data_IF_777101659791
#
_entry.id   IF_777101659791
#
_cell.length_a   1.000
_cell.length_b   1.000
_cell.length_c   1.000
_cell.angle_alpha   90.00
_cell.angle_beta   90.00
_cell.angle_gamma   90.00
#
_symmetry.space_group_name_H-M   'P 1'
#
loop_
_entity.id
_entity.type
_entity.pdbx_description
1 polymer ?
#
# COMPACT_ATOMS: atom_id res chain seq x y z
N UNK A 1 -2.82 21.18 -23.89
CA UNK A 1 -2.13 21.02 -22.45
C UNK A 1 -3.10 19.56 -21.91
N UNK A 2 -2.52 18.47 -21.41
CA UNK A 2 -3.15 17.52 -20.52
C UNK A 2 -3.79 18.65 -19.33
N UNK A 3 -5.07 17.95 -19.14
CA UNK A 3 -6.30 18.39 -18.43
C UNK A 3 -5.58 17.80 -17.08
N UNK A 4 -5.49 18.73 -15.95
CA UNK A 4 -5.00 18.53 -14.77
C UNK A 4 -5.84 16.92 -13.88
N UNK A 5 -7.19 17.19 -14.71
CA UNK A 5 -7.69 15.19 -14.23
C UNK A 5 -7.39 14.20 -15.08
N UNK A 6 -6.40 14.13 -16.01
CA UNK A 6 -6.04 13.45 -16.30
C UNK A 6 -4.32 13.31 -16.04
N UNK A 7 -4.33 13.68 -15.12
CA UNK A 7 -2.73 13.63 -14.23
C UNK A 7 -3.02 12.35 -13.05
N UNK A 8 -1.80 11.89 -12.56
CA UNK A 8 -1.72 11.12 -11.38
C UNK A 8 -0.43 12.23 -10.89
N UNK A 9 -0.54 12.11 -9.27
CA UNK A 9 0.86 12.39 -8.31
C UNK A 9 1.54 11.30 -8.34
N UNK A 10 2.50 10.94 -8.59
CA UNK A 10 3.20 9.94 -8.14
C UNK A 10 4.23 10.19 -7.02
N UNK A 11 4.82 9.30 -6.59
CA UNK A 11 6.80 9.54 -5.46
C UNK A 11 7.54 9.47 -6.24
N UNK A 12 9.07 9.83 -6.25
CA UNK A 12 9.57 9.58 -6.76
C UNK A 12 11.15 8.67 -6.23
N UNK A 13 11.50 7.89 -7.10
CA UNK A 13 12.66 7.05 -6.75
C UNK A 13 14.13 7.92 -6.24
N UNK A 14 14.18 9.05 -7.05
CA UNK A 14 14.77 10.16 -6.94
C UNK A 14 14.68 10.97 -8.25
N UNK A 15 15.02 12.62 -7.58
CA UNK A 15 14.55 14.07 -8.22
C UNK A 15 14.08 13.68 -9.28
N UNK A 16 12.65 13.95 -10.02
CA UNK A 16 12.23 13.68 -11.63
C UNK A 16 11.59 13.08 -11.82
N UNK A 17 12.61 11.58 -11.30
CA UNK A 17 11.87 10.60 -11.61
C UNK A 17 10.73 9.32 -10.89
N UNK A 18 9.50 9.57 -11.53
CA UNK A 18 8.58 9.19 -11.16
C UNK A 18 8.62 7.11 -10.56
N UNK A 19 8.32 6.65 -9.59
CA UNK A 19 8.70 5.65 -9.19
C UNK A 19 7.68 4.58 -9.57
N UNK A 20 7.90 3.97 -10.65
CA UNK A 20 7.52 3.19 -11.50
C UNK A 20 8.45 2.08 -11.72
N UNK A 21 8.33 0.57 -11.60
CA UNK A 21 9.26 -0.41 -11.74
C UNK A 21 8.59 -1.76 -11.55
N UNK A 22 9.17 -2.61 -12.25
CA UNK A 22 9.10 -4.04 -11.95
C UNK A 22 9.69 -4.87 -11.08
N UNK A 23 9.57 -5.32 -10.71
CA UNK A 23 9.92 -6.34 -9.53
C UNK A 23 8.69 -7.55 -9.02
N UNK A 24 9.21 -8.36 -7.93
CA UNK A 24 8.13 -9.45 -7.61
C UNK A 24 7.35 -8.93 -6.19
N UNK A 25 6.44 -9.08 -6.02
CA UNK A 25 5.49 -8.56 -5.45
C UNK A 25 6.19 -8.78 -3.90
N UNK A 26 6.24 -8.15 -2.64
CA UNK A 26 7.28 -9.02 -1.55
C UNK A 26 6.27 -9.08 -0.20
N UNK A 27 4.81 -8.76 -0.57
CA UNK A 27 4.13 -8.64 0.61
C UNK A 27 2.84 -9.36 0.14
N UNK A 28 1.95 -10.01 1.15
CA UNK A 28 0.47 -10.33 0.95
C UNK A 28 0.31 -11.68 0.19
N UNK A 29 -1.13 -11.62 -0.50
CA UNK A 29 -1.97 -13.02 -1.13
C UNK A 29 -0.72 -12.75 -2.30
N UNK A 30 -0.19 -12.33 -2.91
CA UNK A 30 0.66 -11.92 -4.34
C UNK A 30 1.99 -12.43 -4.07
N UNK A 31 2.52 -11.98 -3.12
CA UNK A 31 4.10 -12.62 -2.79
C UNK A 31 4.97 -13.72 -3.64
N UNK A 32 6.02 -13.18 -4.30
CA UNK A 32 6.87 -13.97 -4.73
C UNK A 32 5.79 -13.69 -6.45
N UNK A 33 4.74 -12.61 -6.99
CA UNK A 33 4.32 -12.03 -8.14
C UNK A 33 5.22 -11.23 -8.66
N UNK A 34 5.57 -11.35 -10.20
CA UNK A 34 6.18 -10.44 -11.03
C UNK A 34 5.17 -9.66 -10.91
N UNK A 35 5.51 -8.39 -10.96
CA UNK A 35 4.09 -6.97 -10.44
C UNK A 35 4.67 -6.07 -11.47
N UNK A 36 4.36 -5.23 -12.23
CA UNK A 36 4.47 -3.50 -12.23
C UNK A 36 3.82 -2.60 -10.94
N UNK A 37 4.81 -1.83 -10.49
CA UNK A 37 4.56 -1.05 -9.13
C UNK A 37 4.84 0.29 -9.92
N UNK A 38 3.35 1.19 -9.10
CA UNK A 38 3.06 2.32 -9.41
C UNK A 38 3.10 2.98 -8.32
N UNK A 39 3.88 3.51 -7.49
CA UNK A 39 4.19 4.41 -6.69
C UNK A 39 3.45 5.96 -5.68
N UNK A 40 2.14 6.14 -5.71
CA UNK A 40 1.28 7.14 -5.68
C UNK A 40 2.12 7.89 -4.94
N UNK A 41 1.97 9.60 -4.43
CA UNK A 41 2.55 10.42 -3.42
C UNK A 41 0.98 10.88 -2.57
N UNK A 42 1.52 11.15 -2.03
CA UNK A 42 0.27 11.71 -0.57
C UNK A 42 -0.33 10.60 0.25
N UNK A 43 -0.90 10.74 1.48
CA UNK A 43 -0.73 9.86 2.29
C UNK A 43 -1.97 10.93 2.90
N UNK A 44 -2.83 9.86 3.56
CA UNK A 44 -4.26 10.82 4.67
C UNK A 44 -3.49 10.53 6.19
N UNK A 45 -2.60 9.52 6.29
CA UNK A 45 -2.02 9.52 7.81
C UNK A 45 -0.51 9.75 7.61
N UNK A 46 -0.61 10.05 8.91
CA UNK A 46 1.50 10.25 8.95
C UNK A 46 1.59 8.73 10.14
N UNK A 47 1.86 8.00 9.91
CA UNK A 47 2.32 6.68 10.48
C UNK A 47 3.77 6.70 11.24
N UNK A 48 4.00 7.40 12.35
CA UNK A 48 5.35 7.45 12.61
C UNK A 48 6.72 6.36 12.32
N UNK A 49 6.59 5.27 12.00
CA UNK A 49 6.86 4.06 11.70
C UNK A 49 7.13 3.51 9.86
N UNK A 50 6.46 4.90 8.98
CA UNK A 50 6.31 4.53 7.22
C UNK A 50 7.29 4.50 7.04
N UNK A 51 7.68 3.25 5.88
CA UNK A 51 8.83 3.30 5.46
C UNK A 51 8.99 3.72 3.82
N UNK A 52 7.97 4.85 3.70
CA UNK A 52 7.65 5.47 2.80
C UNK A 52 7.39 6.79 2.74
N UNK A 53 7.57 7.19 3.84
CA UNK A 53 7.78 9.14 4.41
C UNK A 53 7.70 10.10 3.27
N UNK A 54 8.78 9.97 2.56
CA UNK A 54 8.78 10.77 1.07
C UNK A 54 7.96 11.05 0.51
N UNK A 55 6.48 10.09 0.62
CA UNK A 55 4.99 10.15 0.21
C UNK A 55 4.43 11.38 0.91
N UNK A 56 4.50 12.22 2.10
CA UNK A 56 3.95 12.99 2.80
C UNK A 56 4.81 13.93 4.00
N UNK A 57 5.68 13.33 4.14
CA UNK A 57 6.71 13.90 5.42
C UNK A 57 7.35 15.05 4.71
N UNK A 58 6.72 16.11 4.44
CA UNK A 58 6.94 17.13 3.49
C UNK A 58 7.95 18.04 4.43
N UNK A 59 9.10 18.80 4.12
CA UNK A 59 9.35 20.01 5.04
C UNK A 59 8.71 21.12 5.60
N UNK A 60 8.05 21.50 4.69
CA UNK A 60 7.03 22.45 5.06
C UNK A 60 5.83 21.86 6.35
N UNK A 61 6.10 21.10 6.83
CA UNK A 61 5.17 20.73 8.22
C UNK A 61 5.95 19.83 9.07
N UNK A 62 4.93 19.84 10.31
CA UNK A 62 6.29 19.28 11.06
C UNK A 62 5.01 18.28 12.29
N UNK A 63 5.37 16.61 11.09
CA UNK A 63 4.71 15.51 11.82
C UNK A 63 5.70 14.66 12.67
N UNK A 64 5.18 14.16 13.23
CA UNK A 64 5.96 13.16 14.53
C UNK A 64 6.56 11.65 13.10
N UNK A 65 7.47 11.60 13.12
CA UNK A 65 8.17 10.57 12.62
C UNK A 65 9.85 10.08 12.99
N UNK A 66 9.76 8.58 12.99
CA UNK A 66 10.41 7.90 13.76
C UNK A 66 12.08 8.23 13.12
N UNK A 67 11.88 8.36 11.61
CA UNK A 67 12.81 9.36 11.36
C UNK A 67 13.46 10.75 11.68
N UNK A 68 13.86 11.37 11.28
CA UNK A 68 13.60 12.77 11.71
C UNK A 68 14.23 13.56 10.44
N UNK A 69 14.49 13.21 8.73
CA UNK A 69 14.30 13.08 8.19
C UNK A 69 13.15 14.15 7.67
N UNK A 70 13.44 15.08 6.31
CA UNK A 70 12.34 15.34 6.13
C UNK A 70 12.88 15.99 4.44
N UNK A 71 11.49 15.81 3.53
CA UNK A 71 11.77 15.74 2.09
C UNK A 71 11.28 17.15 1.58
N UNK A 72 11.84 17.41 0.43
CA UNK A 72 11.43 18.23 0.21
C UNK A 72 10.31 17.96 -1.18
N UNK A 73 9.25 18.68 -1.27
CA UNK A 73 7.79 17.67 -1.93
C UNK A 73 8.34 17.90 -3.44
N UNK A 74 8.84 19.54 -4.31
CA UNK A 74 9.77 19.11 -5.53
C UNK A 74 10.60 17.95 -6.14
N UNK A 75 10.82 17.71 -5.22
CA UNK A 75 12.39 16.71 -5.66
C UNK A 75 11.74 14.95 -5.59
N UNK A 76 10.09 15.20 -4.42
CA UNK A 76 9.88 13.60 -4.16
C UNK A 76 8.33 13.65 -4.80
N UNK A 77 8.26 14.64 -5.81
CA UNK A 77 6.50 13.85 -6.08
C UNK A 77 6.97 14.29 -7.72
N UNK A 78 6.18 13.64 -8.69
CA UNK A 78 5.98 13.94 -10.56
C UNK A 78 4.96 13.86 -10.40
N UNK A 79 4.08 14.23 -11.33
CA UNK A 79 2.46 14.78 -12.41
C UNK A 79 3.01 14.02 -13.97
N UNK A 80 2.44 12.87 -13.58
CA UNK A 80 2.71 12.08 -14.83
C UNK A 80 0.81 12.09 -15.52
N UNK A 81 1.07 12.30 -16.97
CA UNK A 81 -0.26 12.15 -17.84
C UNK A 81 -0.58 10.68 -17.75
N UNK A 82 -1.80 10.67 -18.30
CA UNK A 82 -2.14 8.83 -18.21
C UNK A 82 -1.46 8.28 -19.59
N UNK A 83 -1.18 9.03 -20.64
CA UNK A 83 -0.39 8.28 -21.68
C UNK A 83 1.04 7.73 -21.56
N UNK A 84 1.03 9.30 -21.05
CA UNK A 84 2.81 8.92 -20.03
C UNK A 84 3.19 7.69 -19.52
N UNK A 85 2.09 7.79 -18.33
CA UNK A 85 2.52 6.92 -17.60
C UNK A 85 1.85 5.27 -18.13
N UNK A 86 1.38 4.95 -19.55
CA UNK A 86 0.83 4.23 -20.24
C UNK A 86 2.33 3.52 -20.88
N UNK A 87 2.89 4.26 -21.67
CA UNK A 87 3.82 4.01 -22.46
C UNK A 87 5.11 3.76 -21.73
N UNK A 88 5.09 4.46 -20.10
CA UNK A 88 5.99 3.91 -19.39
C UNK A 88 6.30 2.49 -18.57
N UNK A 89 4.80 2.03 -18.51
CA UNK A 89 4.79 0.91 -18.14
C UNK A 89 4.46 -0.38 -19.16
N UNK A 90 4.39 0.20 -20.69
CA UNK A 90 4.34 -0.89 -21.61
C UNK A 90 5.50 -1.76 -21.49
N UNK A 91 6.88 -1.29 -21.41
CA UNK A 91 8.05 -1.48 -21.49
C UNK A 91 8.17 -2.83 -20.38
N UNK A 92 7.49 -2.89 -19.52
CA UNK A 92 7.59 -3.82 -18.81
C UNK A 92 6.65 -5.64 -18.92
N UNK A 93 6.79 -6.41 -19.21
CA UNK A 93 6.71 -7.81 -19.78
C UNK A 93 5.70 -8.31 -19.06
N UNK A 94 4.65 -7.65 -18.01
CA UNK A 94 3.95 -7.57 -17.20
C UNK A 94 2.54 -6.93 -17.29
N UNK A 95 1.21 -7.61 -16.80
CA UNK A 95 -0.24 -6.79 -17.19
C UNK A 95 -0.80 -6.53 -15.71
N UNK A 96 -0.14 -7.39 -14.47
CA UNK A 96 -0.36 -6.76 -13.36
C UNK A 96 0.04 -5.91 -12.33
N UNK A 97 -0.69 -5.34 -12.09
CA UNK A 97 0.33 -3.64 -11.38
C UNK A 97 -0.36 -3.74 -9.91
N UNK A 98 0.44 -3.67 -8.98
CA UNK A 98 0.47 -2.81 -7.83
C UNK A 98 0.75 -1.72 -7.65
N UNK A 99 -0.97 -1.22 -7.29
CA UNK A 99 -1.20 0.77 -7.16
C UNK A 99 -0.91 0.96 -5.86
N UNK A 100 0.13 1.66 -5.19
CA UNK A 100 0.56 1.48 -3.48
C UNK A 100 1.72 2.75 -3.89
N UNK A 101 1.31 3.09 -2.74
CA UNK A 101 2.82 4.74 -2.38
C UNK A 101 2.01 4.89 -0.87
N UNK A 102 1.70 6.62 -0.98
CA UNK A 102 1.00 7.07 0.15
C UNK A 102 -0.24 6.68 0.59
N UNK A 103 -1.41 6.95 0.30
CA UNK A 103 -2.61 6.22 0.03
C UNK A 103 -2.88 6.60 -1.33
N UNK A 104 -3.61 5.80 -2.22
CA UNK A 104 -3.92 5.37 -3.30
C UNK A 104 -5.23 5.91 -3.69
N UNK A 105 -6.56 5.68 -2.16
CA UNK A 105 -7.82 5.70 -2.74
C UNK A 105 -7.68 7.39 -2.41
N UNK A 106 -7.20 8.20 -1.87
CA UNK A 106 -6.71 9.74 -2.35
C UNK A 106 -7.03 10.11 -3.96
N UNK A 107 -6.96 9.45 -4.75
CA UNK A 107 -6.03 9.76 -5.99
C UNK A 107 -7.48 8.31 -6.95
N UNK A 108 -8.54 7.71 -6.32
CA UNK A 108 -9.15 6.85 -6.78
C UNK A 108 -10.11 7.26 -8.01
N UNK A 109 -10.39 8.68 -7.90
CA UNK A 109 -11.22 9.07 -9.24
C UNK A 109 -10.27 9.38 -10.89
N UNK A 110 -9.27 9.58 -10.46
CA UNK A 110 -8.32 9.56 -10.85
C UNK A 110 -7.42 8.24 -12.05
N UNK A 111 -6.78 7.28 -10.62
CA UNK A 111 -7.14 5.67 -10.57
C UNK A 111 -8.02 5.54 -11.97
N UNK A 112 -9.36 5.50 -11.68
CA UNK A 112 -10.55 5.11 -12.58
C UNK A 112 -10.22 5.10 -13.85
N UNK A 113 -9.97 6.43 -14.47
CA UNK A 113 -10.14 6.69 -15.68
C UNK A 113 -8.26 6.82 -16.14
N UNK A 114 -7.28 6.06 -15.40
CA UNK A 114 -6.21 5.42 -15.82
C UNK A 114 -6.11 4.44 -16.04
N UNK A 115 -6.67 3.48 -15.11
CA UNK A 115 -7.14 2.07 -15.59
C UNK A 115 -8.15 2.17 -17.21
N UNK A 116 -8.80 2.75 -16.94
CA UNK A 116 -9.92 2.72 -17.79
C UNK A 116 -9.36 3.07 -19.51
N UNK A 117 -8.61 3.64 -19.36
CA UNK A 117 -7.55 3.93 -20.59
C UNK A 117 -6.64 3.06 -20.98
N UNK A 118 -5.69 2.83 -20.05
CA UNK A 118 -4.31 1.49 -19.83
C UNK A 118 -5.44 0.30 -20.50
N UNK A 119 -7.07 -0.06 -20.04
CA UNK A 119 -7.16 -1.33 -20.36
C UNK A 119 -7.59 -1.61 -21.79
N UNK A 120 -7.83 -0.08 -22.80
CA UNK A 120 -7.57 0.18 -24.20
C UNK A 120 -6.97 -0.62 -24.86
N UNK A 121 -5.28 -0.32 -24.40
CA UNK A 121 -4.36 -0.86 -24.78
C UNK A 121 -4.13 -2.15 -24.04
N UNK A 122 -3.92 -2.39 -22.99
CA UNK A 122 -3.95 -4.14 -22.71
C UNK A 122 -4.90 -4.30 -21.61
N UNK A 123 -5.56 -4.55 -22.77
CA UNK A 123 -7.12 -5.65 -21.87
C UNK A 123 -6.86 -6.53 -20.73
N UNK A 124 -5.79 -7.19 -20.91
CA UNK A 124 -5.28 -8.23 -19.95
C UNK A 124 -5.17 -7.63 -18.24
N UNK A 125 -4.84 -6.19 -18.32
CA UNK A 125 -4.44 -5.74 -17.32
C UNK A 125 -5.58 -5.80 -15.92
N UNK A 126 -4.48 -6.05 -14.71
CA UNK A 126 -5.48 -6.44 -13.27
C UNK A 126 -4.60 -5.38 -12.49
N UNK A 127 -5.65 -5.09 -11.57
CA UNK A 127 -4.79 -4.37 -10.76
C UNK A 127 -5.02 -4.23 -8.88
N UNK A 128 -4.20 -4.39 -8.60
CA UNK A 128 -4.06 -4.40 -6.90
C UNK A 128 -3.70 -3.66 -6.14
N UNK A 129 -4.67 -2.86 -5.22
CA UNK A 129 -4.60 -2.00 -4.28
C UNK A 129 -3.66 -2.00 -3.39
N UNK A 130 -2.84 -1.32 -2.51
CA UNK A 130 -2.52 -1.60 -0.78
C UNK A 130 -3.29 -0.12 -0.65
N UNK A 131 -4.37 -0.27 0.23
CA UNK A 131 -4.51 1.18 0.76
C UNK A 131 -4.83 0.91 2.80
N UNK A 132 -4.79 1.52 3.14
CA UNK A 132 -4.72 1.67 4.23
C UNK A 132 -6.22 1.63 5.34
N UNK A 133 -7.32 1.19 4.19
CA UNK A 133 -8.74 1.14 4.78
C UNK A 133 -9.21 2.35 5.20
N UNK A 134 -9.02 3.64 5.05
CA UNK A 134 -9.80 4.85 5.85
C UNK A 134 -11.01 5.21 4.91
N UNK A 135 -10.71 5.05 3.48
CA UNK A 135 -11.19 5.66 2.31
C UNK A 135 -12.00 4.50 1.35
N UNK A 136 -13.47 4.83 1.67
CA UNK A 136 -14.53 3.70 0.90
C UNK A 136 -14.34 3.80 -0.80
N UNK A 137 -14.64 3.08 -1.36
CA UNK A 137 -14.10 2.67 -2.60
C UNK A 137 -15.31 3.18 -3.73
N UNK A 138 -15.27 4.61 -4.74
CA UNK A 138 -16.49 4.68 -5.48
C UNK A 138 -16.93 3.92 -6.23
N UNK A 139 -18.10 4.19 -6.72
CA UNK A 139 -18.98 3.10 -7.72
C UNK A 139 -18.08 2.53 -8.82
N UNK A 140 -17.71 3.74 -9.57
CA UNK A 140 -17.14 3.97 -10.96
C UNK A 140 -15.20 3.09 -10.61
N UNK A 141 -14.56 3.35 -9.47
CA UNK A 141 -13.63 2.07 -9.67
C UNK A 141 -13.48 1.15 -8.85
N UNK A 142 -14.30 0.49 -8.06
CA UNK A 142 -14.04 -0.67 -7.28
C UNK A 142 -14.25 -1.83 -8.33
N UNK A 143 -15.20 -1.51 -9.58
CA UNK A 143 -15.65 -2.73 -10.85
C UNK A 143 -14.07 -3.22 -11.27
N UNK A 144 -12.97 -2.10 -11.27
CA UNK A 144 -11.96 -2.00 -12.25
C UNK A 144 -10.52 -2.62 -11.27
N UNK A 145 -10.88 -3.33 -9.97
CA UNK A 145 -10.32 -3.98 -8.97
C UNK A 145 -10.20 -5.24 -9.24
N UNK A 146 -8.74 -6.01 -8.71
CA UNK A 146 -8.79 -6.94 -8.57
C UNK A 146 -8.52 -7.45 -7.37
N UNK A 147 -8.13 -7.06 -6.43
CA UNK A 147 -7.60 -7.32 -5.10
C UNK A 147 -7.49 -6.52 -4.47
N UNK A 148 -7.77 -5.68 -3.08
CA UNK A 148 -7.72 -4.79 -2.22
C UNK A 148 -7.13 -5.83 -1.35
N UNK A 149 -5.66 -5.07 -0.76
CA UNK A 149 -4.80 -5.25 0.32
C UNK A 149 -4.61 -4.07 1.30
N UNK A 150 -5.90 -4.41 2.09
CA UNK A 150 -6.30 -3.55 2.98
C UNK A 150 -5.26 -4.02 4.35
N UNK A 151 -4.75 -2.92 4.51
CA UNK A 151 -3.18 -2.31 5.73
C UNK A 151 -4.42 -1.37 6.64
N UNK A 152 -5.53 -1.64 7.78
CA UNK A 152 -5.27 -0.71 9.02
C UNK A 152 -4.25 -0.61 9.53
N UNK A 153 -4.25 0.72 10.08
CA UNK A 153 -3.28 0.70 11.30
C UNK A 153 -3.71 0.77 12.10
N UNK A 154 -2.51 0.06 13.06
CA UNK A 154 -2.86 -0.28 14.58
C UNK A 154 -2.14 1.16 15.52
N UNK A 155 -2.58 0.81 16.96
CA UNK A 155 -2.10 1.90 17.58
C UNK A 155 -0.27 2.29 17.67
N UNK A 156 0.53 1.21 17.51
CA UNK A 156 1.86 1.22 17.60
C UNK A 156 2.02 2.30 15.76
N UNK A 157 1.41 2.68 15.42
CA UNK A 157 1.35 3.75 14.04
C UNK A 157 1.20 5.28 14.70
N UNK A 158 1.37 5.56 16.24
CA UNK A 158 1.14 6.95 16.77
C UNK A 158 -0.36 7.53 16.31
N UNK A 159 -0.83 6.74 15.84
CA UNK A 159 -2.21 7.53 15.09
C UNK A 159 -3.64 7.34 15.77
N UNK A 160 -4.13 8.52 16.80
CA UNK A 160 -5.56 8.33 17.04
C UNK A 160 -6.46 7.37 16.53
N UNK A 161 -7.36 6.61 17.44
CA UNK A 161 -8.02 5.84 16.56
C UNK A 161 -9.14 5.81 15.28
N UNK A 162 -9.66 7.20 16.18
CA UNK A 162 -11.20 7.35 14.85
C UNK A 162 -9.97 7.96 13.66
N UNK A 163 -8.56 8.43 12.90
CA UNK A 163 -7.86 8.34 11.85
C UNK A 163 -8.12 7.62 11.44
N UNK A 164 -7.29 6.30 11.82
CA UNK A 164 -6.87 5.23 11.43
C UNK A 164 -7.99 4.53 11.37
N UNK A 165 -9.24 4.04 11.94
CA UNK A 165 -10.47 2.81 11.49
C UNK A 165 -11.48 3.93 11.74
N UNK A 166 -11.78 4.02 10.18
CA UNK A 166 -13.08 4.72 9.68
C UNK A 166 -14.15 2.89 9.56
N UNK A 167 -15.05 3.45 10.67
CA UNK A 167 -15.92 2.10 10.49
C UNK A 167 -17.09 1.95 9.41
N UNK A 168 -17.13 3.11 8.47
CA UNK A 168 -17.86 2.71 7.13
C UNK A 168 -16.63 2.02 6.09
N UNK A 169 -15.51 2.72 6.03
CA UNK A 169 -14.73 1.90 5.06
C UNK A 169 -14.11 0.00 5.63
N UNK A 170 -14.04 0.35 6.87
CA UNK A 170 -13.79 -0.86 7.50
C UNK A 170 -15.03 -2.25 7.13
N UNK A 171 -15.94 -1.95 7.38
CA UNK A 171 -17.25 -2.40 6.69
C UNK A 171 -17.33 -3.02 5.72
N UNK A 172 -16.86 -1.93 5.17
CA UNK A 172 -16.70 -2.02 2.84
C UNK A 172 -15.91 -3.17 2.93
N UNK A 173 -15.04 -3.22 3.30
CA UNK A 173 -13.82 -4.01 2.71
C UNK A 173 -13.71 -5.55 3.53
N UNK A 174 -14.30 -5.46 4.69
CA UNK A 174 -14.87 -6.38 5.53
C UNK A 174 -15.87 -7.52 4.39
N UNK A 175 -16.54 -7.11 3.83
CA UNK A 175 -17.85 -7.37 3.33
C UNK A 175 -17.89 -7.61 1.82
N UNK A 176 -16.81 -7.10 1.43
CA UNK A 176 -15.86 -7.10 0.04
C UNK A 176 -15.58 -8.41 -0.37
N UNK A 177 -15.74 -9.52 -1.29
CA UNK A 177 -14.93 -10.53 -1.45
C UNK A 177 -13.78 -10.36 -2.49
N UNK A 178 -13.00 -8.94 -2.71
CA UNK A 178 -12.07 -8.96 -3.48
C UNK A 178 -11.00 -8.22 -2.50
N UNK A 179 -11.40 -8.28 -1.00
CA UNK A 179 -10.26 -7.63 -0.05
C UNK A 179 -9.63 -9.15 0.97
N UNK A 180 -8.59 -8.34 1.12
CA UNK A 180 -7.78 -8.88 2.54
C UNK A 180 -7.55 -7.65 3.10
N UNK A 181 -6.42 -8.23 4.46
CA UNK A 181 -6.55 -7.96 5.53
C UNK A 181 -4.93 -7.86 5.96
N UNK A 182 -4.00 -6.94 5.71
CA UNK A 182 -2.31 -7.42 6.48
C UNK A 182 -2.18 -6.18 7.33
N UNK A 183 -1.85 -6.70 8.27
CA UNK A 183 -1.31 -5.98 9.91
C UNK A 183 -0.56 -5.74 9.95
N UNK A 184 0.61 -4.67 9.95
CA UNK A 184 1.61 -4.55 10.57
C UNK A 184 2.01 -4.84 12.02
N UNK A 185 2.49 -5.89 12.40
CA UNK A 185 2.43 -6.08 14.02
C UNK A 185 4.00 -6.42 14.29
N UNK A 186 4.04 -5.81 15.74
CA UNK A 186 5.39 -6.00 16.43
C UNK A 186 5.75 -6.53 17.59
N UNK A 187 4.49 -6.52 18.28
CA UNK A 187 4.29 -7.10 20.24
C UNK A 187 2.89 -8.26 19.90
N UNK A 188 2.29 -8.93 20.92
CA UNK A 188 1.20 -9.38 21.18
C UNK A 188 0.21 -8.29 21.87
N UNK A 189 0.13 -7.07 21.77
CA UNK A 189 -0.57 -5.95 22.24
C UNK A 189 -0.93 -5.79 20.61
N UNK A 190 -0.07 -5.91 19.65
CA UNK A 190 -0.62 -5.57 18.31
C UNK A 190 -1.49 -6.83 17.98
N UNK A 191 -1.41 -7.94 17.98
CA UNK A 191 -2.36 -8.83 18.30
C UNK A 191 -3.57 -9.18 18.78
N UNK A 192 -3.25 -8.74 19.95
CA UNK A 192 -5.01 -8.28 20.93
C UNK A 192 -5.66 -7.18 19.92
N UNK A 193 -5.01 -5.94 19.38
CA UNK A 193 -5.85 -5.12 18.55
C UNK A 193 -6.11 -5.82 17.44
N UNK A 194 -5.38 -6.45 16.47
CA UNK A 194 -6.10 -7.53 15.49
C UNK A 194 -6.92 -8.21 15.65
N UNK A 195 -6.95 -8.56 16.70
CA UNK A 195 -8.09 -9.84 16.92
C UNK A 195 -9.24 -9.17 17.87
N UNK A 196 -9.32 -8.14 17.58
CA UNK A 196 -10.66 -6.90 18.33
C UNK A 196 -11.32 -6.56 17.05
N UNK A 197 -10.03 -5.71 16.39
CA UNK A 197 -10.55 -5.31 14.77
C UNK A 197 -11.49 -6.71 13.88
N UNK A 198 -10.99 -7.80 14.16
CA UNK A 198 -11.52 -9.07 13.32
C UNK A 198 -12.82 -9.52 14.00
N UNK A 199 -12.96 -9.64 15.40
CA UNK A 199 -14.29 -9.39 16.11
C UNK A 199 -15.39 -8.78 15.74
N UNK A 200 -15.01 -6.99 16.25
CA UNK A 200 -15.56 -5.94 15.41
C UNK A 200 -16.28 -5.79 13.99
N UNK A 201 -15.49 -5.99 13.55
CA UNK A 201 -16.19 -6.07 11.70
C UNK A 201 -15.87 -7.82 11.07
N UNK A 202 -15.88 -8.71 12.13
CA UNK A 202 -16.54 -9.69 11.40
C UNK A 202 -15.67 -10.50 10.13
N UNK A 203 -13.96 -9.74 10.01
CA UNK A 203 -13.23 -10.37 9.70
C UNK A 203 -12.81 -11.62 9.73
N UNK A 204 -13.29 -12.28 8.61
CA UNK A 204 -12.38 -14.33 8.31
C UNK A 204 -11.41 -14.27 8.29
N UNK A 205 -10.80 -15.21 9.37
CA UNK A 205 -9.26 -15.45 9.97
C UNK A 205 -8.47 -15.91 8.31
N UNK A 206 -9.00 -16.66 7.74
CA UNK A 206 -8.50 -16.53 6.48
C UNK A 206 -8.12 -15.67 4.91
N UNK A 207 -8.50 -14.36 5.95
CA UNK A 207 -8.37 -13.13 4.80
C UNK A 207 -7.49 -11.96 5.61
N UNK A 208 -6.76 -12.44 6.60
CA UNK A 208 -5.75 -12.10 7.88
C UNK A 208 -3.91 -12.67 7.24
N UNK A 209 -3.88 -11.61 7.11
CA UNK A 209 -2.15 -11.62 6.76
C UNK A 209 -1.74 -10.58 7.90
N UNK A 210 -0.21 -11.22 8.65
CA UNK A 210 0.32 -10.82 10.14
C UNK A 210 1.38 -10.37 9.28
N UNK A 211 2.03 -9.34 9.15
CA UNK A 211 3.34 -8.70 8.51
C UNK A 211 3.94 -8.31 9.73
N UNK A 212 5.48 -9.00 9.94
CA UNK A 212 6.25 -8.18 10.96
C UNK A 212 7.15 -6.71 10.76
N UNK A 213 6.86 -5.79 12.03
CA UNK A 213 7.36 -3.98 11.47
C UNK A 213 8.64 -4.43 11.58
N UNK A 214 9.50 -3.51 10.59
CA UNK A 214 10.87 -3.32 10.33
C UNK A 214 10.71 -2.95 8.62
N UNK A 215 11.90 -2.20 8.90
CA UNK A 215 12.45 -1.82 7.41
C UNK A 215 13.37 -2.38 6.92
N UNK A 216 14.28 -3.10 7.24
CA UNK A 216 15.22 -4.09 7.10
C UNK A 216 14.98 -5.37 7.10
N UNK A 217 15.88 -6.49 6.07
CA UNK A 217 15.70 -8.00 6.49
C UNK A 217 15.78 -8.61 7.72
N UNK A 218 17.11 -7.68 8.59
CA UNK A 218 17.31 -8.32 9.49
C UNK A 218 16.76 -7.70 10.75
N UNK A 219 16.01 -6.49 11.04
CA UNK A 219 15.31 -6.08 11.63
C UNK A 219 13.49 -6.93 11.77
N UNK A 220 13.79 -7.49 10.55
CA UNK A 220 12.39 -8.27 10.38
C UNK A 220 12.17 -9.56 10.86
N UNK A 221 13.52 -10.40 10.49
CA UNK A 221 13.74 -11.69 10.57
C UNK A 221 13.64 -11.76 12.36
N UNK A 222 13.84 -11.30 13.18
CA UNK A 222 13.92 -11.08 14.51
C UNK A 222 12.31 -11.38 15.25
N UNK A 223 11.46 -11.04 14.09
CA UNK A 223 9.77 -11.64 14.48
C UNK A 223 9.24 -12.52 13.67
N UNK A 224 10.20 -13.48 12.90
CA UNK A 224 9.38 -14.36 12.17
C UNK A 224 9.19 -15.46 12.48
N UNK A 225 10.27 -16.07 13.77
CA UNK A 225 9.87 -17.16 14.63
C UNK A 225 8.61 -17.28 15.57
N UNK A 226 8.14 -15.99 15.71
CA UNK A 226 6.97 -15.74 16.77
C UNK A 226 5.91 -15.24 16.12
N UNK A 227 6.10 -14.17 14.89
CA UNK A 227 4.93 -13.86 14.29
C UNK A 227 3.91 -15.12 13.44
N UNK A 228 5.26 -16.38 12.87
CA UNK A 228 4.90 -17.51 12.05
C UNK A 228 3.59 -18.38 12.82
N UNK A 229 4.70 -18.64 14.26
CA UNK A 229 3.61 -19.05 15.52
C UNK A 229 2.74 -18.62 15.76
N UNK A 230 2.40 -17.31 15.68
CA UNK A 230 0.69 -16.52 15.95
C UNK A 230 0.01 -16.52 14.39
N UNK A 231 0.67 -17.01 13.63
CA UNK A 231 -0.38 -16.97 12.61
C UNK A 231 -0.90 -18.44 12.03
N UNK A 232 -0.12 -19.43 12.89
CA UNK A 232 -0.65 -21.02 13.11
C UNK A 232 -1.90 -21.02 14.25
N UNK A 233 -1.33 -20.18 15.46
CA UNK A 233 -1.94 -20.41 16.47
C UNK A 233 -3.83 -19.90 16.01
N UNK A 234 -3.49 -18.69 15.33
CA UNK A 234 -5.21 -18.14 15.20
C UNK A 234 -5.28 -18.65 13.65
N UNK A 235 -4.78 -19.32 13.25
CA UNK A 235 -5.27 -19.73 11.20
C UNK A 235 -4.97 -18.61 10.45
N UNK A 236 -4.47 -17.11 10.76
CA UNK A 236 -4.05 -15.93 9.80
C UNK A 236 -2.74 -16.75 8.93
N UNK A 237 -2.31 -15.76 7.99
CA UNK A 237 -1.65 -15.97 6.98
C UNK A 237 -0.31 -15.10 7.59
N UNK A 238 1.02 -15.60 7.49
CA UNK A 238 2.24 -15.00 7.28
C UNK A 238 2.59 -14.28 6.07
N UNK A 239 2.53 -12.78 6.29
CA UNK A 239 3.13 -11.67 5.28
C UNK A 239 4.67 -11.90 5.66
N UNK A 240 5.44 -12.25 4.48
CA UNK A 240 7.27 -11.74 4.40
C UNK A 240 6.98 -10.38 4.05
N UNK A 241 8.32 -9.67 4.11
CA UNK A 241 8.78 -8.63 3.14
C UNK A 241 9.74 -8.63 2.50
N UNK A 242 9.64 -9.85 1.57
CA UNK A 242 10.38 -10.10 0.16
C UNK A 242 11.42 -9.72 -0.30
N UNK A 243 10.78 -8.19 -0.47
CA UNK A 243 11.63 -7.13 -1.09
C UNK A 243 12.73 -7.14 -0.57
N UNK A 244 12.55 -6.89 1.17
CA UNK A 244 13.63 -6.66 1.92
C UNK A 244 14.84 -7.50 1.75
N UNK A 245 14.47 -8.88 1.70
CA UNK A 245 15.34 -10.32 1.53
C UNK A 245 16.20 -10.27 0.59
N UNK A 246 15.52 -9.60 -0.64
CA UNK A 246 16.08 -9.73 -2.00
C UNK A 246 17.01 -8.67 -2.05
N UNK A 247 16.06 -7.67 -1.62
CA UNK A 247 16.71 -6.07 -2.51
C UNK A 247 17.67 -4.99 -1.65
N UNK A 248 16.81 -5.71 -0.34
CA UNK A 248 17.39 -4.33 0.78
C UNK A 248 16.26 -3.56 0.64
N UNK A 249 16.44 -2.05 1.21
CA UNK A 249 15.31 -1.46 1.62
C UNK A 249 15.80 -0.09 0.65
N UNK A 250 15.96 -0.55 -0.65
CA UNK A 250 16.30 0.43 -1.57
C UNK A 250 14.44 0.68 -2.34
N UNK A 251 14.62 2.35 -3.18
CA UNK A 251 13.37 2.51 -3.44
C UNK A 251 13.73 2.12 -4.83
N UNK A 252 12.20 1.45 -5.63
CA UNK A 252 12.02 1.32 -6.74
C UNK A 252 12.34 -0.03 -6.99
N UNK A 253 12.67 -1.28 -6.54
CA UNK A 253 13.29 -2.53 -6.16
C UNK A 253 12.56 -3.21 -6.13
#
# INVERSE_FOLDING_TARGET
>A
MVSATQKLILANKSPGEAEVFYSLQGEGPASGRPSVFVRLSLCNLTCTWCDTPYTWNWDDRDFNHDSPERYKREDEQSSLGFETLSERVADFPCSHFVITGGEPMVQQKRLAKWFEHHRKEVPAATFDIETNATIVPISTFDPLIALYVCSPKLSNAGIVESERIVPDAMHYFANHPRAVFKFVVDSEQDLQEVKALQEDFSIDSGRVYLMPLGTTDEVTRTRHGWLSQRCLDEGYHFSPRLHLMLYGDGRGV
#
